data_IF_519464694497
#
_entry.id   IF_519464694497
#
_cell.length_a   1.000
_cell.length_b   1.000
_cell.length_c   1.000
_cell.angle_alpha   90.00
_cell.angle_beta   90.00
_cell.angle_gamma   90.00
#
_symmetry.space_group_name_H-M   'P 1'
#
loop_
_entity.id
_entity.type
_entity.pdbx_description
1 polymer ?
#
# COMPACT_ATOMS: atom_id res chain seq x y z
N UNK A 1 -48.24 12.72 19.04
CA UNK A 1 -48.21 11.63 18.28
C UNK A 1 -46.87 11.03 18.85
N UNK A 2 -45.78 11.50 19.55
CA UNK A 2 -45.83 10.77 21.04
C UNK A 2 -45.55 9.59 20.56
N UNK A 3 -44.87 9.05 20.55
CA UNK A 3 -44.55 7.50 20.70
C UNK A 3 -43.48 7.18 22.52
N UNK A 4 -44.15 6.51 22.89
CA UNK A 4 -43.59 5.91 24.34
C UNK A 4 -42.89 5.00 24.41
N UNK A 5 -41.45 5.35 24.97
CA UNK A 5 -40.64 4.52 25.02
C UNK A 5 -40.64 3.82 26.34
N UNK A 6 -40.34 1.91 26.53
CA UNK A 6 -40.73 1.39 27.69
C UNK A 6 -39.90 1.66 29.00
N UNK A 7 -40.23 1.58 30.20
CA UNK A 7 -39.87 2.12 31.38
C UNK A 7 -38.59 1.25 31.66
N UNK A 8 -37.47 1.50 32.83
CA UNK A 8 -36.53 0.43 32.88
C UNK A 8 -37.28 -0.62 34.55
N UNK A 9 -36.38 -1.99 34.11
CA UNK A 9 -36.65 -2.91 35.11
C UNK A 9 -35.47 -2.57 36.50
N UNK A 10 -36.03 -3.14 37.80
CA UNK A 10 -35.12 -2.75 38.58
C UNK A 10 -34.86 -4.26 39.61
N UNK A 11 -33.74 -4.37 39.35
CA UNK A 11 -32.95 -5.39 40.38
C UNK A 11 -33.14 -6.83 40.25
N UNK A 12 -32.37 -7.82 41.23
CA UNK A 12 -31.42 -7.84 42.41
C UNK A 12 -30.30 -8.03 42.37
N UNK A 13 -29.11 -7.43 43.13
CA UNK A 13 -27.94 -7.79 43.45
C UNK A 13 -28.05 -8.65 44.22
N UNK A 14 -27.15 -10.04 44.12
CA UNK A 14 -25.90 -10.86 44.80
C UNK A 14 -24.84 -10.65 45.20
N UNK A 15 -24.25 -10.74 46.66
CA UNK A 15 -23.36 -11.10 46.99
C UNK A 15 -21.86 -11.29 47.00
N UNK A 16 -21.56 -10.59 47.25
CA UNK A 16 -20.29 -10.90 48.53
C UNK A 16 -19.25 -11.46 48.97
N UNK A 17 -19.06 -12.34 47.97
CA UNK A 17 -18.38 -13.54 47.80
C UNK A 17 -16.74 -13.67 47.14
N UNK A 18 -16.81 -12.66 46.49
CA UNK A 18 -15.67 -12.25 45.41
C UNK A 18 -14.72 -11.21 45.57
N UNK A 19 -15.27 -10.73 46.84
CA UNK A 19 -13.83 -9.46 47.47
C UNK A 19 -12.88 -10.60 48.34
N UNK A 20 -13.51 -11.44 49.14
CA UNK A 20 -12.77 -11.94 50.25
C UNK A 20 -11.57 -13.03 49.49
N UNK A 21 -11.90 -13.51 48.57
CA UNK A 21 -10.58 -14.72 47.67
C UNK A 21 -9.83 -13.93 47.11
N UNK A 22 -10.15 -11.86 46.56
CA UNK A 22 -8.82 -11.49 46.12
C UNK A 22 -8.30 -10.44 47.04
N UNK A 23 -8.61 -10.60 48.18
CA UNK A 23 -8.18 -10.20 49.39
C UNK A 23 -6.74 -10.92 50.08
N UNK A 24 -7.02 -12.01 50.20
CA UNK A 24 -6.46 -13.83 50.51
C UNK A 24 -5.17 -13.67 49.60
N UNK A 25 -5.40 -13.36 48.30
CA UNK A 25 -5.09 -13.79 47.39
C UNK A 25 -3.74 -12.47 46.97
N UNK A 26 -4.08 -11.33 47.41
CA UNK A 26 -3.48 -10.33 47.36
C UNK A 26 -2.26 -9.83 48.33
N UNK A 27 -2.57 -10.72 49.52
CA UNK A 27 -1.48 -10.60 50.55
C UNK A 27 -0.69 -11.86 50.59
N UNK A 28 -0.85 -13.13 49.85
CA UNK A 28 0.28 -14.40 49.54
C UNK A 28 1.61 -13.61 48.45
N UNK A 29 0.87 -12.66 47.90
CA UNK A 29 1.65 -12.35 46.76
C UNK A 29 2.84 -11.33 47.09
N UNK A 30 2.48 -10.53 48.43
CA UNK A 30 3.58 -9.33 48.94
C UNK A 30 4.75 -9.79 49.70
N UNK A 31 4.84 -11.26 50.02
CA UNK A 31 5.77 -12.01 50.92
C UNK A 31 6.80 -12.59 50.55
N UNK A 32 7.35 -12.40 49.41
CA UNK A 32 8.20 -13.35 48.62
C UNK A 32 9.41 -12.29 47.79
N UNK A 33 10.76 -12.24 48.33
CA UNK A 33 11.97 -11.51 48.06
C UNK A 33 12.16 -11.56 46.94
N UNK A 34 11.27 -12.52 45.88
CA UNK A 34 11.63 -13.03 44.16
C UNK A 34 11.10 -11.41 43.38
N UNK A 35 9.96 -10.77 43.76
CA UNK A 35 9.19 -9.96 43.10
C UNK A 35 9.80 -8.41 42.57
N UNK A 36 10.79 -8.03 43.47
CA UNK A 36 11.74 -6.78 42.73
C UNK A 36 12.70 -7.41 41.23
N UNK A 37 13.05 -8.59 41.57
CA UNK A 37 13.88 -9.24 40.31
C UNK A 37 12.77 -9.61 39.12
N UNK A 38 11.68 -10.17 39.36
CA UNK A 38 11.14 -10.54 38.09
C UNK A 38 10.29 -8.88 37.55
N UNK A 39 10.13 -8.16 38.12
CA UNK A 39 9.90 -6.87 38.07
C UNK A 39 10.65 -5.92 37.42
N UNK A 40 11.93 -5.84 37.77
CA UNK A 40 13.11 -5.60 36.87
C UNK A 40 13.68 -6.25 35.76
N UNK A 41 13.60 -7.42 35.30
CA UNK A 41 13.89 -8.06 34.42
C UNK A 41 13.02 -8.07 33.13
N UNK A 42 11.39 -7.60 33.82
CA UNK A 42 10.23 -7.20 32.98
C UNK A 42 10.45 -6.00 32.15
N UNK A 43 11.08 -4.89 33.40
CA UNK A 43 11.14 -3.15 32.57
C UNK A 43 12.65 -2.95 31.94
N UNK A 44 13.83 -4.65 31.88
CA UNK A 44 14.68 -4.58 31.19
C UNK A 44 13.88 -4.64 29.79
N UNK A 45 12.99 -6.02 29.36
CA UNK A 45 12.63 -6.70 28.83
C UNK A 45 11.22 -5.70 28.08
N UNK A 46 10.78 -5.08 28.73
CA UNK A 46 9.68 -4.01 28.23
C UNK A 46 10.55 -2.96 27.69
N UNK A 47 11.51 -2.30 28.79
CA UNK A 47 11.98 -1.02 28.23
C UNK A 47 13.34 -1.22 27.33
N UNK A 48 13.64 -2.05 27.07
CA UNK A 48 14.91 -2.57 25.81
C UNK A 48 14.24 -2.86 24.30
N UNK A 49 12.85 -2.11 24.21
CA UNK A 49 12.13 -2.04 22.88
C UNK A 49 12.33 -0.41 22.74
N UNK A 50 12.48 0.93 23.32
CA UNK A 50 12.18 2.21 23.06
C UNK A 50 13.59 2.26 22.22
N UNK A 51 14.61 1.75 21.47
CA UNK A 51 14.95 2.62 20.46
C UNK A 51 15.04 1.68 19.30
N UNK A 52 13.96 2.33 18.53
CA UNK A 52 14.22 1.99 16.85
C UNK A 52 13.65 2.97 16.33
N UNK A 53 14.83 4.38 16.08
CA UNK A 53 14.95 4.87 14.68
C UNK A 53 13.90 5.73 14.05
N UNK A 54 13.76 6.32 14.14
CA UNK A 54 12.90 7.58 13.20
C UNK A 54 14.08 7.57 11.89
N UNK A 55 14.37 6.60 11.06
CA UNK A 55 14.41 6.43 10.02
C UNK A 55 13.23 6.48 9.06
N UNK A 56 13.05 7.30 8.24
CA UNK A 56 12.63 7.85 7.19
C UNK A 56 12.65 6.29 5.98
N UNK A 57 11.71 4.94 6.33
CA UNK A 57 11.97 4.44 4.92
C UNK A 57 10.62 4.87 4.11
N UNK A 58 11.74 5.69 3.38
CA UNK A 58 10.69 5.84 2.01
C UNK A 58 10.89 4.54 1.52
N UNK A 59 9.05 3.89 2.34
CA UNK A 59 8.48 2.72 1.44
C UNK A 59 8.31 3.17 0.20
N UNK A 60 9.10 2.49 -0.59
CA UNK A 60 9.33 2.53 -2.25
C UNK A 60 8.56 1.34 -2.75
N UNK A 61 6.75 2.29 -2.57
CA UNK A 61 5.84 1.30 -2.88
C UNK A 61 6.24 1.35 -4.59
N UNK A 62 5.84 0.04 -5.01
CA UNK A 62 6.10 -0.35 -6.75
C UNK A 62 5.21 0.99 -7.57
N UNK A 63 5.90 1.59 -7.99
CA UNK A 63 5.10 2.91 -9.30
C UNK A 63 4.59 1.95 -10.27
N UNK A 64 4.14 0.75 -9.82
CA UNK A 64 3.63 0.04 -11.08
C UNK A 64 2.48 -1.11 -10.71
N UNK A 65 1.58 -1.66 -11.10
CA UNK A 65 0.88 -2.84 -11.29
C UNK A 65 0.77 -3.70 -12.63
N UNK A 66 1.27 -4.83 -12.80
CA UNK A 66 0.95 -5.28 -14.02
C UNK A 66 0.25 -6.59 -13.67
N UNK A 67 -0.43 -7.19 -14.50
CA UNK A 67 -1.15 -8.18 -14.79
C UNK A 67 -1.04 -8.80 -16.18
N UNK A 68 -0.73 -10.33 -15.75
CA UNK A 68 -0.46 -10.28 -17.49
C UNK A 68 -1.43 -10.95 -18.47
N UNK A 69 -2.05 -10.70 -19.67
CA UNK A 69 -2.65 -11.53 -20.26
C UNK A 69 -2.07 -11.07 -21.82
N UNK A 70 -3.17 -11.50 -22.84
CA UNK A 70 -3.04 -11.93 -24.13
C UNK A 70 -3.06 -10.64 -24.84
N UNK A 71 -3.77 -9.68 -24.53
CA UNK A 71 -3.39 -8.23 -24.69
C UNK A 71 -3.34 -7.38 -23.49
N UNK A 72 -1.87 -6.82 -23.25
CA UNK A 72 -1.89 -5.23 -22.11
C UNK A 72 -2.52 -4.28 -22.40
N UNK A 73 -3.27 -3.99 -21.40
CA UNK A 73 -3.55 -2.45 -21.58
C UNK A 73 -2.23 -1.35 -20.81
N UNK A 74 -2.36 -0.39 -20.83
CA UNK A 74 -1.65 0.55 -20.07
C UNK A 74 -2.45 1.56 -19.67
N UNK A 75 -2.29 1.79 -18.45
CA UNK A 75 -2.93 2.81 -17.41
C UNK A 75 -1.97 3.89 -16.71
N UNK A 76 -2.43 5.08 -17.12
CA UNK A 76 -1.66 6.15 -16.22
C UNK A 76 -2.67 6.78 -15.29
N UNK A 77 -2.37 6.85 -13.54
CA UNK A 77 -3.45 7.84 -12.72
C UNK A 77 -2.49 8.54 -11.94
N UNK A 78 -3.39 9.74 -11.43
CA UNK A 78 -2.73 10.01 -10.37
C UNK A 78 -2.76 9.83 -8.86
N UNK A 79 -2.15 8.53 -8.89
CA UNK A 79 -2.51 7.77 -7.32
C UNK A 79 -1.88 8.39 -6.48
N UNK A 80 -0.79 9.07 -6.52
CA UNK A 80 0.14 10.15 -5.33
C UNK A 80 -0.22 11.51 -6.02
N UNK A 81 -0.20 12.51 -4.75
CA UNK A 81 0.05 13.81 -5.03
C UNK A 81 1.63 14.07 -5.19
N UNK A 82 1.92 15.43 -5.90
CA UNK A 82 3.48 15.78 -6.13
C UNK A 82 3.76 15.11 -4.48
N UNK A 83 4.72 15.46 -4.57
CA UNK A 83 5.93 15.26 -3.16
C UNK A 83 6.61 16.47 -2.93
N UNK A 84 6.25 17.01 -1.44
CA UNK A 84 6.94 18.15 -0.96
C UNK A 84 8.60 18.32 -1.10
N UNK A 85 8.88 19.01 -1.08
CA UNK A 85 10.72 19.28 -0.97
C UNK A 85 11.44 18.49 -2.12
N UNK A 86 10.82 18.16 -3.20
CA UNK A 86 11.92 17.48 -4.23
C UNK A 86 11.20 15.99 -4.28
N UNK A 87 10.70 15.33 -3.29
CA UNK A 87 10.22 14.50 -2.92
C UNK A 87 10.05 13.78 -4.21
N UNK A 88 9.60 12.31 -5.38
CA UNK A 88 9.56 12.09 -6.18
C UNK A 88 7.58 12.19 -6.24
N UNK A 89 6.96 11.69 -5.21
CA UNK A 89 5.54 11.78 -4.83
C UNK A 89 5.37 12.26 -3.47
N UNK A 90 4.17 12.33 -3.09
CA UNK A 90 3.51 12.78 -1.50
C UNK A 90 2.31 12.13 -1.61
N UNK A 91 1.44 11.99 -0.88
CA UNK A 91 0.15 11.62 0.08
C UNK A 91 -0.74 11.24 -1.27
N UNK A 92 -1.71 9.96 -1.07
CA UNK A 92 -2.30 9.52 -1.70
C UNK A 92 -3.41 10.20 -2.02
N UNK A 93 -3.66 9.96 -3.30
CA UNK A 93 -5.46 10.48 -3.96
C UNK A 93 -6.22 9.74 -3.96
N UNK A 94 -7.69 9.28 -2.64
CA UNK A 94 -8.37 8.29 -2.90
C UNK A 94 -9.09 8.33 -4.16
N UNK A 95 -9.92 9.65 -4.20
CA UNK A 95 -10.98 9.88 -4.99
C UNK A 95 -10.46 9.84 -6.48
N UNK A 96 -9.06 10.59 -7.20
CA UNK A 96 -9.10 11.23 -8.40
C UNK A 96 -7.80 9.77 -9.27
N UNK A 97 -7.10 9.31 -7.55
CA UNK A 97 -6.23 8.26 -8.33
C UNK A 97 -6.93 6.77 -7.99
N UNK A 98 -7.04 6.39 -6.71
CA UNK A 98 -7.36 5.06 -6.30
C UNK A 98 -8.86 4.87 -6.77
N UNK A 99 -9.53 5.34 -6.77
CA UNK A 99 -11.02 4.96 -7.56
C UNK A 99 -10.98 4.75 -8.79
N UNK A 100 -10.50 5.72 -9.77
CA UNK A 100 -10.02 5.79 -11.10
C UNK A 100 -9.07 4.82 -11.39
N UNK A 101 -8.21 4.14 -10.72
CA UNK A 101 -7.44 3.06 -11.04
C UNK A 101 -8.13 1.29 -10.95
N UNK A 102 -8.81 1.79 -9.95
CA UNK A 102 -9.79 0.48 -9.17
C UNK A 102 -11.10 0.51 -10.36
N UNK A 103 -11.40 1.25 -10.79
CA UNK A 103 -12.15 1.79 -12.15
C UNK A 103 -11.81 0.91 -13.35
N UNK A 104 -10.73 0.91 -13.59
CA UNK A 104 -10.06 0.12 -15.08
C UNK A 104 -9.67 -1.40 -14.49
N UNK A 105 -9.45 -1.65 -13.13
CA UNK A 105 -9.24 -2.83 -12.76
C UNK A 105 -10.54 -3.65 -12.93
N UNK A 106 -11.75 -3.18 -12.57
CA UNK A 106 -13.05 -3.39 -12.41
C UNK A 106 -13.31 -3.41 -13.73
N UNK A 107 -13.30 -2.81 -14.77
CA UNK A 107 -14.13 -2.55 -16.03
C UNK A 107 -12.86 -3.88 -17.03
N UNK A 108 -11.72 -3.83 -16.20
CA UNK A 108 -10.81 -4.98 -16.76
C UNK A 108 -11.39 -6.79 -16.47
N UNK A 109 -11.71 -6.58 -15.35
CA UNK A 109 -12.55 -7.75 -14.74
C UNK A 109 -14.08 -8.27 -15.64
N UNK A 110 -14.75 -7.05 -15.35
CA UNK A 110 -16.06 -7.64 -16.31
C UNK A 110 -16.02 -8.16 -17.45
N UNK A 111 -15.41 -7.19 -18.37
CA UNK A 111 -14.59 -7.61 -19.59
C UNK A 111 -14.30 -9.40 -19.72
N UNK A 112 -13.06 -9.93 -19.30
CA UNK A 112 -12.77 -10.93 -18.93
C UNK A 112 -13.53 -12.05 -18.48
N UNK A 113 -14.41 -11.76 -17.70
CA UNK A 113 -15.62 -12.16 -17.05
C UNK A 113 -16.54 -12.67 -18.35
N UNK A 114 -16.78 -11.37 -19.16
CA UNK A 114 -17.95 -11.87 -19.98
C UNK A 114 -17.64 -12.64 -21.62
N UNK A 115 -18.50 -13.93 -21.45
CA UNK A 115 -18.10 -14.81 -22.67
C UNK A 115 -18.58 -14.01 -24.45
N UNK A 116 -18.91 -13.32 -24.18
CA UNK A 116 -19.32 -12.64 -25.37
C UNK A 116 -18.77 -11.41 -26.16
N UNK A 117 -17.76 -10.88 -25.10
CA UNK A 117 -16.93 -10.31 -25.26
C UNK A 117 -15.49 -10.47 -25.01
N UNK A 118 -14.41 -10.34 -25.84
CA UNK A 118 -13.31 -11.21 -26.53
C UNK A 118 -12.88 -12.41 -26.13
N UNK A 119 -13.61 -13.24 -26.66
CA UNK A 119 -13.73 -14.75 -26.43
C UNK A 119 -12.64 -15.64 -27.12
N UNK A 120 -11.77 -15.77 -26.18
CA UNK A 120 -10.67 -16.47 -26.28
C UNK A 120 -9.31 -15.38 -25.81
N UNK A 121 -9.23 -14.51 -25.54
CA UNK A 121 -8.31 -13.78 -25.75
C UNK A 121 -8.44 -12.91 -23.96
N UNK A 122 -7.63 -12.71 -23.33
CA UNK A 122 -7.52 -12.16 -21.83
C UNK A 122 -6.77 -10.69 -22.06
N UNK A 123 -7.71 -10.20 -21.58
CA UNK A 123 -6.92 -8.53 -21.26
C UNK A 123 -6.20 -8.74 -19.66
N UNK A 124 -4.42 -8.38 -20.13
CA UNK A 124 -3.82 -7.45 -18.89
C UNK A 124 -3.71 -6.18 -18.79
N UNK A 125 -3.09 -6.15 -17.88
CA UNK A 125 -3.03 -4.69 -17.53
C UNK A 125 -1.70 -4.08 -17.24
N UNK A 126 -0.82 -3.00 -17.46
CA UNK A 126 0.25 -2.45 -16.73
C UNK A 126 -0.15 -1.03 -16.08
N UNK A 127 -0.43 -0.82 -14.97
CA UNK A 127 -0.86 0.31 -14.26
C UNK A 127 -0.08 1.14 -13.76
N UNK A 128 0.60 2.09 -13.84
CA UNK A 128 1.64 3.38 -13.62
C UNK A 128 1.24 4.70 -12.74
N UNK A 129 1.75 5.29 -11.77
CA UNK A 129 1.21 6.08 -11.00
C UNK A 129 2.56 7.28 -11.43
N UNK A 130 1.31 8.22 -11.94
CA UNK A 130 2.22 9.49 -12.52
C UNK A 130 3.03 10.83 -11.33
N UNK A 131 2.15 10.49 -9.84
CA UNK A 131 2.64 11.14 -9.03
C UNK A 131 1.81 12.64 -9.10
N UNK A 132 0.99 13.03 -10.09
CA UNK A 132 0.44 14.43 -10.05
C UNK A 132 1.71 15.42 -10.98
N UNK A 133 2.30 14.23 -11.60
CA UNK A 133 4.01 15.32 -12.15
C UNK A 133 4.23 14.90 -13.54
N UNK A 134 4.05 15.98 -14.19
CA UNK A 134 4.06 15.92 -15.78
C UNK A 134 5.42 14.95 -16.23
N UNK A 135 6.41 14.88 -15.84
CA UNK A 135 7.86 15.22 -16.34
C UNK A 135 7.56 12.94 -16.12
N UNK A 136 7.49 12.90 -14.60
CA UNK A 136 7.10 11.89 -14.13
C UNK A 136 6.17 10.70 -14.97
N UNK A 137 4.73 11.32 -15.20
CA UNK A 137 3.87 10.92 -16.16
C UNK A 137 4.23 10.52 -17.82
N UNK A 138 5.60 11.42 -18.60
CA UNK A 138 6.32 10.93 -19.25
C UNK A 138 7.42 10.33 -19.07
N UNK A 139 8.00 9.98 -17.74
CA UNK A 139 8.94 9.12 -17.93
C UNK A 139 8.66 7.67 -18.07
N UNK A 140 7.53 7.87 -16.73
CA UNK A 140 6.46 6.07 -16.73
C UNK A 140 6.29 5.96 -18.22
N UNK A 141 5.89 6.87 -19.28
CA UNK A 141 4.89 6.87 -20.76
C UNK A 141 6.03 5.91 -21.47
N UNK A 142 7.60 6.66 -21.56
CA UNK A 142 8.39 5.52 -22.11
C UNK A 142 8.87 4.31 -21.93
N UNK A 143 8.42 3.81 -20.57
CA UNK A 143 8.26 2.22 -20.20
C UNK A 143 7.19 1.61 -21.24
N UNK A 144 6.07 2.52 -21.64
CA UNK A 144 5.32 1.73 -22.30
C UNK A 144 5.65 1.13 -24.03
N UNK A 145 6.53 2.13 -24.47
CA UNK A 145 7.29 2.24 -26.16
C UNK A 145 8.30 1.85 -25.92
N UNK A 146 9.29 1.73 -24.57
CA UNK A 146 10.55 1.12 -24.43
C UNK A 146 10.79 -0.37 -25.49
N UNK A 147 9.56 -0.95 -25.00
CA UNK A 147 9.49 -2.27 -26.13
C UNK A 147 9.78 -2.61 -27.44
N UNK A 148 9.09 -1.09 -27.70
CA UNK A 148 9.30 -1.09 -29.14
C UNK A 148 10.46 -0.08 -29.92
N UNK A 149 11.11 0.53 -28.72
CA UNK A 149 12.28 1.49 -29.07
C UNK A 149 13.74 0.69 -28.93
N UNK A 150 13.55 -0.73 -28.23
CA UNK A 150 14.91 -1.57 -28.54
C UNK A 150 14.54 -2.11 -29.81
N UNK A 151 13.56 -2.43 -30.35
CA UNK A 151 13.26 -2.99 -31.96
C UNK A 151 13.49 -1.43 -33.13
N UNK A 152 13.33 -0.60 -32.78
CA UNK A 152 13.04 0.49 -33.26
C UNK A 152 14.81 1.74 -33.70
N UNK A 153 15.22 1.22 -32.11
CA UNK A 153 16.57 1.47 -32.04
C UNK A 153 17.33 0.44 -33.23
N UNK A 154 17.70 -0.93 -32.52
CA UNK A 154 17.89 -2.25 -33.47
C UNK A 154 17.81 -2.00 -35.16
N UNK A 155 16.22 -1.41 -35.17
CA UNK A 155 16.15 -1.21 -36.41
C UNK A 155 17.04 -0.40 -37.23
N UNK A 156 16.83 0.88 -36.59
CA UNK A 156 17.74 2.70 -36.92
C UNK A 156 19.22 2.25 -37.03
N UNK A 157 19.74 1.13 -36.17
CA UNK A 157 21.40 1.15 -35.71
C UNK A 157 21.68 0.03 -37.29
N UNK A 158 20.62 -1.09 -37.57
CA UNK A 158 20.78 -1.97 -38.57
C UNK A 158 20.56 -1.28 -39.81
N UNK A 159 19.66 -0.38 -40.18
CA UNK A 159 20.04 0.63 -41.23
C UNK A 159 20.63 1.91 -41.62
N UNK A 160 21.26 2.41 -40.76
CA UNK A 160 22.54 3.04 -40.73
C UNK A 160 24.04 2.46 -39.94
N UNK A 161 24.38 1.02 -40.37
CA UNK A 161 25.99 0.95 -39.53
C UNK A 161 27.35 1.41 -40.21
N UNK A 162 27.09 2.90 -40.03
CA UNK A 162 28.22 3.95 -40.82
C UNK A 162 28.94 4.33 -38.98
N UNK A 163 30.35 4.52 -39.42
CA UNK A 163 31.30 4.88 -38.08
C UNK A 163 31.14 6.09 -37.78
N UNK A 164 31.18 6.98 -37.38
CA UNK A 164 31.57 8.21 -36.64
C UNK A 164 33.13 8.11 -36.97
N UNK A 165 33.59 8.70 -37.96
CA UNK A 165 34.62 9.27 -37.86
C UNK A 165 34.65 10.92 -37.78
N UNK A 166 35.14 11.22 -36.50
CA UNK A 166 35.16 12.90 -36.59
C UNK A 166 36.46 12.94 -37.29
N UNK A 167 36.68 13.55 -38.57
CA UNK A 167 38.02 14.11 -39.59
C UNK A 167 38.11 15.91 -38.60
N UNK A 168 38.61 15.67 -38.04
CA UNK A 168 38.62 17.43 -37.44
C UNK A 168 39.54 18.25 -39.04
N UNK A 169 38.61 19.25 -39.46
CA UNK A 169 39.18 19.95 -40.52
C UNK A 169 39.09 21.66 -39.51
#
# INVERSE_FOLDING_TARGET
MTSSGPAPSLLPLPHHHHLHVLLLIGRTVHQSPLWPHLALSLWIWIGGQVIQVSGSHQHFHPHSIKIPGDITLGGLFPIHARGPHGLPCGELKKEKGIHRMEAMLYALDQINSDPELLPNITLGVRILDTCSRDTYALEQSLTFVQALSQLCVSIMVAEHPAPVQWQYT
#
